data_IF_855874957935
#
_entry.id   IF_855874957935
#
_cell.length_a   1.000
_cell.length_b   1.000
_cell.length_c   1.000
_cell.angle_alpha   90.00
_cell.angle_beta   90.00
_cell.angle_gamma   90.00
#
_symmetry.space_group_name_H-M   'P 1'
#
loop_
_entity.id
_entity.type
_entity.pdbx_description
1 polymer ?
#
# COMPACT_ATOMS: atom_id res chain seq x y z
N UNK A 1 35.06 -12.16 -3.69
CA UNK A 1 33.77 -12.89 -3.20
C UNK A 1 32.68 -11.23 -3.49
N UNK A 2 31.51 -12.00 -3.98
CA UNK A 2 30.84 -10.82 -4.19
C UNK A 2 29.70 -10.67 -3.57
N UNK A 3 28.76 -9.31 -3.27
CA UNK A 3 27.45 -9.76 -2.29
C UNK A 3 26.87 -8.46 -2.96
N UNK A 4 25.25 -8.90 -3.08
CA UNK A 4 23.76 -7.95 -3.21
C UNK A 4 23.44 -8.03 -2.40
N UNK A 5 23.38 -6.66 -1.91
CA UNK A 5 22.32 -5.94 -0.58
C UNK A 5 20.94 -5.60 -1.23
N UNK A 6 20.27 -6.43 -0.73
CA UNK A 6 18.25 -6.25 -1.45
C UNK A 6 17.85 -6.36 -0.07
N UNK A 7 17.85 -5.42 0.54
CA UNK A 7 16.20 -5.55 1.34
C UNK A 7 15.11 -4.51 1.19
N UNK A 8 14.18 -4.90 1.51
CA UNK A 8 13.29 -3.82 1.65
C UNK A 8 13.13 -2.88 2.94
N UNK A 9 12.20 -2.32 3.16
CA UNK A 9 11.95 -1.32 4.14
C UNK A 9 12.02 -1.36 5.42
N UNK A 10 12.56 -1.02 6.43
CA UNK A 10 12.35 -1.90 7.81
C UNK A 10 11.68 -0.38 8.48
N UNK A 11 10.22 -0.43 8.45
CA UNK A 11 9.00 0.13 8.56
C UNK A 11 9.07 1.19 10.00
N UNK A 12 8.93 2.20 9.69
CA UNK A 12 9.53 3.32 11.14
C UNK A 12 10.97 3.18 11.31
N UNK A 13 11.87 2.82 10.07
CA UNK A 13 13.53 2.97 10.88
C UNK A 13 14.00 3.33 9.64
N UNK A 14 14.38 2.57 8.48
CA UNK A 14 14.71 2.99 7.24
C UNK A 14 13.84 3.11 6.05
N UNK A 15 14.34 3.46 5.06
CA UNK A 15 13.90 3.35 3.67
C UNK A 15 14.58 1.75 2.84
N UNK A 16 14.16 1.80 2.02
CA UNK A 16 14.27 -0.15 1.67
C UNK A 16 16.16 0.46 0.95
N UNK A 17 15.75 1.83 0.28
CA UNK A 17 16.98 2.41 -0.03
C UNK A 17 18.32 3.06 0.65
N UNK A 18 18.04 3.09 2.18
CA UNK A 18 18.80 3.69 2.89
C UNK A 18 19.44 2.69 3.36
N UNK A 19 18.49 1.22 4.04
CA UNK A 19 18.90 0.01 4.06
C UNK A 19 20.03 -1.13 3.27
N UNK A 20 19.72 -0.88 2.05
CA UNK A 20 20.83 -1.42 1.19
C UNK A 20 21.76 -0.59 0.78
N UNK A 21 21.51 0.63 0.70
CA UNK A 21 22.99 1.77 0.85
C UNK A 21 23.71 1.31 2.09
N UNK A 22 23.38 0.94 3.21
CA UNK A 22 24.05 0.49 4.49
C UNK A 22 24.80 -0.53 4.59
N UNK A 23 23.75 -1.52 3.92
CA UNK A 23 24.50 -3.08 4.37
C UNK A 23 25.37 -3.19 2.93
N UNK A 24 24.88 -2.71 1.60
CA UNK A 24 26.55 -2.77 0.89
C UNK A 24 27.37 -1.99 1.53
N UNK A 25 27.65 -0.72 2.43
CA UNK A 25 28.79 -0.56 2.76
C UNK A 25 29.59 -1.19 3.73
N UNK A 26 28.88 -2.12 4.81
CA UNK A 26 28.88 -3.09 5.45
C UNK A 26 29.76 -4.20 4.89
N UNK A 27 29.00 -4.57 3.64
CA UNK A 27 30.19 -5.65 2.97
C UNK A 27 31.64 -4.91 2.64
N UNK A 28 31.61 -3.97 2.14
CA UNK A 28 32.96 -3.18 1.34
C UNK A 28 33.57 -2.97 2.61
N UNK A 29 33.50 -2.44 3.70
CA UNK A 29 34.58 -2.29 5.05
C UNK A 29 35.25 -3.64 5.65
N UNK A 30 33.73 -4.72 5.35
CA UNK A 30 34.62 -6.61 5.75
C UNK A 30 35.06 -6.95 4.60
N UNK A 31 35.70 -5.99 3.20
CA UNK A 31 36.80 -6.43 2.11
C UNK A 31 35.27 -7.45 1.31
N UNK A 32 34.37 -7.27 1.33
CA UNK A 32 33.40 -8.10 -0.08
C UNK A 32 32.89 -6.79 -0.51
N UNK A 33 33.03 -6.91 -2.34
CA UNK A 33 32.56 -6.19 -3.47
C UNK A 33 31.02 -6.56 -3.06
N UNK A 34 30.52 -5.19 -2.90
CA UNK A 34 28.86 -5.43 -2.83
C UNK A 34 28.09 -4.36 -3.50
N UNK A 35 26.95 -4.21 -3.58
CA UNK A 35 25.82 -3.64 -4.82
C UNK A 35 24.73 -3.93 -4.13
N UNK A 36 24.37 -2.06 -3.75
CA UNK A 36 22.87 -1.61 -3.06
C UNK A 36 22.33 -2.25 -4.20
N UNK A 37 21.05 -3.15 -4.04
CA UNK A 37 19.49 -2.92 -5.08
C UNK A 37 18.84 -3.24 -3.72
N UNK A 38 17.85 -2.11 -3.24
CA UNK A 38 16.47 -2.56 -3.07
C UNK A 38 15.36 -2.85 -3.19
N UNK A 39 14.55 -3.03 -2.77
CA UNK A 39 13.34 -3.95 -3.09
C UNK A 39 12.01 -3.76 -2.42
N UNK A 40 10.70 -3.50 -3.04
CA UNK A 40 9.47 -2.94 -2.96
C UNK A 40 8.55 -4.51 -2.91
N UNK A 41 7.89 -3.90 -1.82
CA UNK A 41 6.88 -5.43 -1.90
C UNK A 41 4.99 -4.63 -2.10
N UNK A 42 5.06 -3.31 -2.59
CA UNK A 42 3.61 -2.79 -2.90
C UNK A 42 3.57 -2.15 -1.60
N UNK A 43 3.99 -2.34 -0.60
CA UNK A 43 4.08 -1.21 0.61
C UNK A 43 4.95 -0.11 0.65
N UNK A 44 4.70 0.93 1.79
CA UNK A 44 5.36 1.90 2.06
C UNK A 44 6.81 1.92 1.11
N UNK A 45 6.85 3.11 0.21
CA UNK A 45 8.31 3.13 -0.15
C UNK A 45 8.31 2.45 -1.27
N UNK A 46 7.54 2.14 -1.57
CA UNK A 46 7.71 1.36 -3.36
C UNK A 46 7.96 2.16 -4.34
N UNK A 47 7.03 3.43 -4.24
CA UNK A 47 7.51 4.24 -5.42
C UNK A 47 8.87 5.28 -5.11
N UNK A 48 9.54 5.50 -4.70
CA UNK A 48 10.80 5.42 -4.31
C UNK A 48 11.92 4.29 -4.81
N UNK A 49 11.47 3.49 -4.46
CA UNK A 49 12.39 2.04 -5.16
C UNK A 49 12.15 2.07 -6.34
N UNK A 50 10.86 1.97 -7.09
CA UNK A 50 10.87 2.32 -8.59
C UNK A 50 11.09 4.13 -9.29
N UNK A 51 11.77 4.42 -8.32
CA UNK A 51 12.25 5.93 -8.94
C UNK A 51 11.04 6.96 -9.90
N UNK A 52 10.05 6.78 -8.45
CA UNK A 52 8.99 7.75 -9.41
C UNK A 52 8.83 9.31 -8.57
N UNK A 53 8.42 9.83 -8.98
CA UNK A 53 8.65 11.44 -8.24
C UNK A 53 7.60 12.05 -7.98
N UNK A 54 7.76 13.01 -7.25
CA UNK A 54 6.08 13.72 -6.63
C UNK A 54 5.91 14.46 -7.89
N UNK A 55 4.77 14.03 -8.43
CA UNK A 55 4.18 15.52 -9.57
C UNK A 55 3.07 16.06 -8.93
N UNK A 56 2.29 15.65 -8.03
CA UNK A 56 1.34 16.90 -7.21
C UNK A 56 0.84 16.21 -5.76
N UNK A 57 0.35 16.58 -5.28
CA UNK A 57 0.09 16.44 -3.43
C UNK A 57 -1.57 16.69 -3.46
N UNK A 58 -2.60 16.49 -3.03
CA UNK A 58 -3.77 15.86 -3.15
C UNK A 58 -4.42 15.82 -1.56
N UNK A 59 -5.27 16.73 -1.57
CA UNK A 59 -6.03 16.86 -0.23
C UNK A 59 -7.02 15.51 0.00
N UNK A 60 -7.09 14.83 0.70
CA UNK A 60 -7.90 13.56 0.55
C UNK A 60 -8.31 12.90 1.90
N UNK A 61 -8.89 12.40 2.71
CA UNK A 61 -9.42 11.40 3.88
C UNK A 61 -7.94 10.71 4.15
N UNK A 62 -7.78 11.20 5.93
CA UNK A 62 -6.98 9.87 6.09
C UNK A 62 -8.28 9.17 6.36
N UNK A 63 -7.76 7.33 7.01
CA UNK A 63 -8.53 6.14 7.28
C UNK A 63 -9.98 6.60 8.22
N UNK A 64 -9.91 7.55 8.78
CA UNK A 64 -10.73 8.22 9.77
C UNK A 64 -11.52 9.50 9.45
N UNK A 65 -11.23 10.07 8.60
CA UNK A 65 -12.57 11.16 7.59
C UNK A 65 -11.38 12.51 7.86
N UNK A 66 -10.28 12.47 8.40
CA UNK A 66 -9.73 13.74 9.02
C UNK A 66 -8.61 14.24 7.31
N UNK A 67 -8.58 15.53 7.12
CA UNK A 67 -7.85 15.98 5.45
C UNK A 67 -6.41 15.36 5.70
N UNK A 68 -5.81 15.24 5.06
CA UNK A 68 -4.57 15.05 4.65
C UNK A 68 -3.98 15.42 3.10
N UNK A 69 -2.87 15.64 3.05
CA UNK A 69 -1.99 15.41 2.14
C UNK A 69 -1.51 14.37 1.40
N UNK A 70 -1.62 13.90 0.11
CA UNK A 70 -1.19 12.31 0.29
C UNK A 70 -0.69 13.13 -1.88
N UNK A 71 0.77 12.16 -1.65
CA UNK A 71 0.98 12.79 -3.51
C UNK A 71 0.46 11.36 -4.54
N UNK A 72 0.74 12.28 -5.61
CA UNK A 72 -0.01 11.28 -6.77
C UNK A 72 1.94 11.67 -7.10
N UNK A 73 2.86 10.26 -7.83
CA UNK A 73 3.59 10.15 -8.15
C UNK A 73 3.52 9.96 -9.19
N UNK A 74 4.48 9.93 -10.24
CA UNK A 74 4.97 9.66 -11.97
C UNK A 74 6.28 8.72 -11.78
N UNK A 75 6.47 8.01 -12.88
CA UNK A 75 7.25 7.72 -13.54
C UNK A 75 7.80 8.34 -14.23
N UNK A 76 9.25 7.58 -15.11
CA UNK A 76 9.96 8.67 -16.00
C UNK A 76 8.89 8.53 -17.30
N UNK A 77 8.37 6.97 -17.23
CA UNK A 77 7.21 7.26 -18.95
C UNK A 77 6.06 7.73 -18.75
N UNK A 78 5.42 8.46 -17.35
CA UNK A 78 4.30 9.09 -17.20
C UNK A 78 3.25 8.03 -16.51
N UNK A 79 3.63 7.16 -16.03
CA UNK A 79 3.02 6.40 -15.14
C UNK A 79 2.54 6.59 -14.22
N UNK A 80 1.17 7.09 -13.49
CA UNK A 80 1.39 6.89 -12.46
C UNK A 80 1.49 6.68 -10.82
N UNK A 81 2.30 6.65 -10.32
CA UNK A 81 2.04 5.77 -8.82
C UNK A 81 1.16 6.34 -7.98
N UNK A 82 0.59 5.50 -6.81
CA UNK A 82 -0.07 5.96 -6.10
C UNK A 82 -0.20 5.09 -4.61
N UNK A 83 0.51 5.19 -3.70
CA UNK A 83 1.03 4.24 -2.40
C UNK A 83 -0.54 4.79 -1.53
N UNK A 84 -0.95 3.58 -0.92
CA UNK A 84 -2.29 3.33 -0.47
C UNK A 84 -2.28 4.13 0.89
N UNK A 85 -0.76 3.29 1.64
CA UNK A 85 -0.38 4.10 2.77
C UNK A 85 -0.03 5.88 2.82
N UNK A 86 -0.05 6.58 1.99
CA UNK A 86 0.40 7.94 1.88
C UNK A 86 -0.92 8.44 2.36
N UNK A 87 -2.22 7.88 1.32
CA UNK A 87 -3.86 8.44 1.79
C UNK A 87 -3.74 8.00 3.24
N UNK A 88 -4.01 6.94 3.66
CA UNK A 88 -4.50 5.63 4.60
C UNK A 88 -4.07 4.78 5.97
N UNK A 89 -2.49 5.53 5.92
CA UNK A 89 -1.70 4.95 6.71
C UNK A 89 -2.07 3.87 7.58
N UNK A 90 -1.54 3.30 8.35
CA UNK A 90 -1.37 2.46 9.18
C UNK A 90 -0.44 2.89 10.52
N UNK A 91 -1.09 3.62 11.64
CA UNK A 91 -0.66 4.32 12.44
C UNK A 91 -0.89 3.75 13.64
N UNK A 92 0.36 2.94 14.37
CA UNK A 92 0.17 2.09 15.77
C UNK A 92 -0.13 2.86 16.89
N UNK A 93 -0.39 4.19 16.75
CA UNK A 93 -0.89 5.44 17.50
C UNK A 93 -2.72 5.71 17.61
N UNK A 94 -2.85 5.27 16.74
CA UNK A 94 -4.52 5.15 16.19
C UNK A 94 -4.90 3.90 15.68
N UNK A 95 -5.09 2.89 16.18
CA UNK A 95 -5.61 1.58 15.67
C UNK A 95 -7.18 0.93 16.18
N UNK A 96 -8.25 1.23 14.88
CA UNK A 96 -9.43 1.19 14.73
C UNK A 96 -10.03 0.35 13.66
N UNK A 97 -10.10 -1.03 13.02
CA UNK A 97 -10.06 -1.70 11.97
C UNK A 97 -11.38 -1.33 11.29
N UNK A 98 -12.46 -1.42 12.77
CA UNK A 98 -14.40 -0.72 12.61
C UNK A 98 -14.06 0.28 11.77
N UNK A 99 -13.83 1.08 11.72
CA UNK A 99 -14.16 2.56 11.81
C UNK A 99 -13.16 3.19 10.44
N UNK A 100 -12.12 2.48 10.45
CA UNK A 100 -11.12 2.72 9.03
C UNK A 100 -11.27 2.20 7.97
N UNK A 101 -11.65 3.31 7.01
CA UNK A 101 -11.96 3.28 5.36
C UNK A 101 -11.30 3.35 4.49
N UNK A 102 -11.28 2.70 3.49
CA UNK A 102 -10.28 3.31 2.33
C UNK A 102 -11.07 3.97 1.08
N UNK A 103 -11.79 5.08 1.66
CA UNK A 103 -12.01 6.36 0.75
C UNK A 103 -10.93 7.08 0.55
N UNK A 104 -10.16 7.50 1.35
CA UNK A 104 -9.17 8.59 1.21
C UNK A 104 -8.34 8.08 -0.06
N UNK A 105 -8.02 6.82 -0.16
CA UNK A 105 -7.33 6.17 -1.36
C UNK A 105 -8.12 6.06 -2.51
N UNK A 106 -9.41 6.28 -2.75
CA UNK A 106 -10.39 6.42 -3.50
C UNK A 106 -10.16 7.71 -4.04
N UNK A 107 -10.42 8.74 -2.84
CA UNK A 107 -10.28 10.42 -3.34
C UNK A 107 -9.07 10.73 -4.18
N UNK A 108 -7.79 10.01 -3.71
CA UNK A 108 -6.56 10.09 -4.79
C UNK A 108 -6.88 9.47 -5.48
N UNK A 109 -6.85 8.46 -5.87
CA UNK A 109 -7.23 7.85 -7.35
C UNK A 109 -8.00 8.40 -8.17
N UNK A 110 -9.20 9.31 -7.55
CA UNK A 110 -9.89 9.96 -8.65
C UNK A 110 -9.53 10.87 -9.18
N UNK A 111 -8.27 11.37 -8.67
CA UNK A 111 -7.56 12.76 -9.28
C UNK A 111 -6.61 12.11 -10.05
N UNK A 112 -6.12 10.69 -10.27
CA UNK A 112 -5.37 10.45 -11.12
C UNK A 112 -5.53 10.97 -12.61
N UNK A 113 -4.84 11.55 -13.81
CA UNK A 113 -4.68 11.90 -14.82
C UNK A 113 -3.41 11.32 -15.36
N UNK A 114 -3.34 9.99 -16.10
CA UNK A 114 -2.46 9.56 -16.54
C UNK A 114 -2.91 8.05 -17.38
N UNK A 115 -1.91 8.09 -18.20
CA UNK A 115 -2.08 6.82 -19.39
C UNK A 115 -2.16 5.47 -18.29
N UNK A 116 -1.90 5.32 -17.60
CA UNK A 116 -1.25 4.18 -17.15
C UNK A 116 -1.44 4.33 -15.60
N UNK A 117 -1.86 3.36 -14.55
CA UNK A 117 -1.67 3.67 -12.68
C UNK A 117 -1.18 2.42 -12.35
N UNK A 118 -0.25 2.57 -11.62
CA UNK A 118 0.32 1.89 -10.72
C UNK A 118 -0.61 1.86 -9.05
N UNK A 119 -0.94 0.58 -8.61
CA UNK A 119 -1.74 1.15 -7.06
C UNK A 119 -0.76 0.34 -6.19
N UNK A 120 -0.09 0.72 -5.23
CA UNK A 120 0.58 0.21 -4.35
C UNK A 120 -0.45 0.05 -2.96
N UNK A 121 -0.54 -1.12 -2.46
CA UNK A 121 -1.46 -1.48 -1.38
C UNK A 121 -0.86 -1.82 0.04
N UNK A 122 0.03 -2.05 0.60
CA UNK A 122 0.45 -2.29 1.68
C UNK A 122 0.26 -0.90 2.71
N UNK A 123 0.53 -1.42 3.71
CA UNK A 123 0.66 -0.46 5.00
C UNK A 123 -0.49 0.82 5.68
N UNK A 124 -1.34 0.04 4.94
CA UNK A 124 -2.97 0.70 5.30
C UNK A 124 -3.34 0.54 7.08
N UNK A 125 -4.58 1.20 7.08
CA UNK A 125 -5.47 0.73 8.48
C UNK A 125 -6.26 0.29 8.25
N UNK A 126 -7.58 0.22 7.00
CA UNK A 126 -8.17 -0.40 6.58
C UNK A 126 -8.16 -1.89 6.56
N UNK A 127 -9.60 -2.37 6.86
CA UNK A 127 -10.30 -3.50 6.38
C UNK A 127 -11.48 -4.00 6.27
N UNK A 128 -11.68 -2.97 5.51
CA UNK A 128 -13.10 -2.63 4.85
C UNK A 128 -13.73 -3.44 3.11
N UNK A 129 -12.17 -3.62 2.57
CA UNK A 129 -12.31 -4.85 1.52
C UNK A 129 -12.48 -3.98 0.35
N UNK A 130 -11.94 -2.38 0.43
CA UNK A 130 -12.19 -1.68 -0.43
C UNK A 130 -14.03 -0.80 -0.62
N UNK A 131 -14.34 -1.08 0.19
CA UNK A 131 -15.83 -0.55 0.40
C UNK A 131 -15.89 1.10 0.25
N UNK A 132 -15.07 2.07 1.19
CA UNK A 132 -15.01 2.77 0.86
C UNK A 132 -14.38 3.55 -0.05
N UNK A 133 -13.30 3.11 -0.74
CA UNK A 133 -12.92 3.46 -2.01
C UNK A 133 -13.86 3.44 -3.46
N UNK A 134 -14.96 2.16 -2.92
CA UNK A 134 -15.82 1.94 -3.97
C UNK A 134 -16.93 2.95 -3.76
N UNK A 135 -17.54 3.83 -3.05
CA UNK A 135 -18.17 5.03 -3.05
C UNK A 135 -17.67 6.54 -3.67
N UNK A 136 -16.32 6.32 -3.96
CA UNK A 136 -15.56 7.34 -4.58
C UNK A 136 -15.21 6.75 -6.12
N UNK A 137 -14.97 5.74 -6.49
CA UNK A 137 -14.40 5.37 -7.38
C UNK A 137 -14.83 4.25 -8.39
N UNK A 138 -16.10 4.60 -9.03
CA UNK A 138 -16.86 3.29 -9.85
C UNK A 138 -15.87 2.59 -10.74
N UNK A 139 -14.79 3.37 -11.64
CA UNK A 139 -13.90 2.95 -12.72
C UNK A 139 -12.63 3.56 -12.58
N UNK A 140 -11.96 2.87 -12.89
CA UNK A 140 -10.39 3.29 -12.57
C UNK A 140 -10.12 4.28 -13.55
N UNK A 141 -9.25 5.34 -13.14
CA UNK A 141 -9.26 6.50 -13.87
C UNK A 141 -8.32 6.00 -15.59
N UNK A 142 -7.49 4.59 -15.33
CA UNK A 142 -6.42 3.93 -16.31
C UNK A 142 -6.66 2.33 -16.42
N UNK A 143 -6.10 2.03 -17.03
CA UNK A 143 -5.30 0.98 -17.17
C UNK A 143 -4.56 0.90 -15.98
N UNK A 144 -4.41 0.03 -14.93
CA UNK A 144 -4.37 -0.31 -13.48
C UNK A 144 -3.30 -1.51 -13.15
N UNK A 145 -2.04 -1.44 -12.62
CA UNK A 145 -1.46 -2.31 -11.95
C UNK A 145 -1.37 -2.17 -10.52
N UNK A 146 -2.17 -3.48 -10.05
CA UNK A 146 -1.38 -3.44 -8.48
C UNK A 146 -0.69 -4.03 -7.64
N UNK A 147 0.14 -3.77 -7.20
CA UNK A 147 0.98 -4.21 -6.31
C UNK A 147 0.57 -4.56 -4.70
N UNK A 148 0.22 -6.20 -4.64
CA UNK A 148 0.06 -6.67 -3.18
C UNK A 148 1.03 -7.87 -2.75
N UNK A 149 1.62 -7.35 -2.11
CA UNK A 149 2.63 -8.90 -1.27
C UNK A 149 1.54 -10.01 -1.05
N UNK A 150 0.45 -10.28 -0.47
CA UNK A 150 -0.44 -10.77 0.21
C UNK A 150 -1.79 -11.76 -0.90
N UNK A 151 -1.82 -12.53 -1.05
CA UNK A 151 -2.40 -13.66 -2.06
C UNK A 151 -3.76 -13.97 -0.93
N UNK A 152 -4.63 -13.38 -0.47
CA UNK A 152 -5.87 -13.68 0.94
C UNK A 152 -6.70 -13.64 0.15
N UNK A 153 -7.64 -14.84 -0.14
CA UNK A 153 -9.14 -14.40 -0.31
C UNK A 153 -10.22 -13.41 0.70
N UNK A 154 -10.68 -12.41 0.18
CA UNK A 154 -11.48 -11.83 0.65
C UNK A 154 -12.22 -11.99 1.96
N UNK A 155 -12.89 -13.08 2.41
CA UNK A 155 -13.01 -13.49 3.26
C UNK A 155 -12.53 -13.52 4.62
N UNK A 156 -11.11 -14.09 4.36
CA UNK A 156 -10.40 -14.57 5.03
C UNK A 156 -9.20 -13.14 5.40
N UNK A 157 -9.40 -12.05 4.60
CA UNK A 157 -8.68 -11.07 5.08
C UNK A 157 -8.97 -10.38 6.42
N UNK A 158 -10.11 -10.33 6.70
CA UNK A 158 -9.94 -9.52 8.22
C UNK A 158 -9.55 -10.72 9.46
N UNK A 159 -9.24 -12.31 9.47
CA UNK A 159 -8.91 -13.01 10.55
C UNK A 159 -7.40 -12.49 9.89
N UNK A 160 -6.83 -12.43 9.01
CA UNK A 160 -5.18 -12.20 8.05
C UNK A 160 -4.95 -10.68 9.02
N UNK A 161 -5.62 -9.78 8.81
CA UNK A 161 -5.12 -8.73 8.60
C UNK A 161 -5.62 -7.33 9.99
N UNK A 162 -7.04 -7.81 10.34
CA UNK A 162 -7.05 -6.77 11.45
C UNK A 162 -6.36 -6.86 12.84
N UNK A 163 -6.46 -8.28 13.28
CA UNK A 163 -5.59 -8.38 14.62
C UNK A 163 -4.36 -6.93 14.39
N UNK A 164 -3.22 -6.67 13.64
CA UNK A 164 -2.50 -5.96 14.05
C UNK A 164 -2.86 -4.36 13.79
N UNK A 165 -4.15 -4.67 13.07
CA UNK A 165 -5.08 -3.11 12.99
C UNK A 165 -5.67 -3.14 14.31
N UNK A 166 -5.67 -3.66 15.75
CA UNK A 166 -5.94 -3.66 17.20
C UNK A 166 -7.56 -4.23 16.70
N UNK A 167 -8.13 -4.89 15.83
CA UNK A 167 -9.13 -5.62 16.09
C UNK A 167 -8.93 -6.86 17.52
N UNK A 168 -9.80 -6.64 17.99
CA UNK A 168 -10.68 -7.81 19.32
C UNK A 168 -10.90 -9.02 18.45
N UNK A 169 -10.50 -10.50 18.88
CA UNK A 169 -11.44 -11.54 18.34
C UNK A 169 -12.90 -11.35 17.49
N UNK A 170 -13.87 -10.61 18.86
CA UNK A 170 -14.97 -10.31 18.73
C UNK A 170 -15.11 -9.48 17.28
N UNK A 171 -14.48 -8.33 17.40
CA UNK A 171 -14.39 -7.46 16.02
C UNK A 171 -14.15 -8.06 14.53
N UNK A 172 -12.85 -9.18 14.76
CA UNK A 172 -12.70 -9.78 13.38
C UNK A 172 -13.94 -10.72 13.02
N UNK A 173 -14.68 -11.51 13.77
CA UNK A 173 -16.03 -12.20 13.36
C UNK A 173 -16.84 -11.08 12.61
N UNK A 174 -16.83 -9.55 13.09
CA UNK A 174 -17.53 -8.74 12.97
C UNK A 174 -16.99 -8.46 10.94
N UNK A 175 -15.77 -7.98 11.32
CA UNK A 175 -15.69 -7.61 9.75
C UNK A 175 -15.48 -9.51 8.92
N UNK A 176 -15.44 -10.11 9.54
CA UNK A 176 -15.27 -11.67 7.99
C UNK A 176 -16.95 -11.35 7.95
N UNK A 177 -17.82 -11.38 8.30
CA UNK A 177 -19.15 -11.52 8.11
C UNK A 177 -19.58 -9.76 6.78
N UNK A 178 -18.87 -8.89 7.69
CA UNK A 178 -18.71 -7.56 6.28
C UNK A 178 -18.33 -7.68 4.94
N UNK A 179 -17.02 -8.39 5.43
CA UNK A 179 -16.04 -8.66 4.05
C UNK A 179 -16.62 -9.84 3.10
N UNK A 180 -17.96 -10.78 3.82
CA UNK A 180 -18.37 -11.56 3.17
C UNK A 180 -19.46 -11.01 2.36
N UNK A 181 -20.35 -10.37 2.83
CA UNK A 181 -21.56 -9.74 2.07
C UNK A 181 -20.82 -8.98 0.93
N UNK A 182 -19.48 -8.49 0.96
CA UNK A 182 -19.11 -7.46 -0.27
C UNK A 182 -18.33 -8.40 -0.98
N UNK A 183 -17.74 -10.27 -0.74
CA UNK A 183 -17.68 -11.22 -1.70
C UNK A 183 -18.63 -11.49 -2.53
N UNK A 184 -19.90 -11.64 -1.94
CA UNK A 184 -20.57 -11.90 -2.88
C UNK A 184 -21.04 -10.99 -3.78
N UNK A 185 -21.02 -9.68 -3.88
CA UNK A 185 -21.03 -8.69 -4.82
C UNK A 185 -20.14 -8.53 -5.92
N UNK A 186 -18.61 -9.11 -5.72
CA UNK A 186 -17.20 -8.99 -6.61
C UNK A 186 -17.70 -10.25 -7.47
N UNK A 187 -17.39 -10.01 -8.65
CA UNK A 187 -17.20 -10.70 -9.88
C UNK A 187 -16.43 -11.98 -9.27
N UNK A 188 -16.18 -12.89 -9.16
CA UNK A 188 -15.86 -14.04 -9.51
C UNK A 188 -14.20 -13.86 -10.55
N UNK A 189 -13.31 -13.82 -10.12
CA UNK A 189 -11.82 -13.33 -10.64
C UNK A 189 -12.13 -14.51 -11.77
N UNK A 190 -11.98 -13.87 -12.82
CA UNK A 190 -11.72 -14.82 -14.32
C UNK A 190 -10.93 -16.03 -14.11
N UNK A 191 -10.72 -17.17 -14.49
CA UNK A 191 -10.03 -18.45 -14.10
C UNK A 191 -8.57 -18.07 -15.34
N UNK A 192 -8.00 -18.12 -15.33
CA UNK A 192 -6.85 -17.41 -16.28
C UNK A 192 -6.52 -18.74 -17.24
#
# INVERSE_FOLDING_TARGET
MRALASPASLKGVLSARDAAALLAEGFRRGGVEAKALPIADGGEGTAEVLGARVRERVRVSDAFGRPRDAPIRALADGTAVVEAAEAIPLDPRRLDPLTASSRGLGELIARVEADRLLVCLGGTANVDGGAGLREVVRELPAPTTVFCDALVPLRDAARRFAPQKGATPDQVELLEKQLASLSELAPSPGKP
#
